data_IF_515393185824
#
_entry.id   IF_515393185824
#
_cell.length_a   1.000
_cell.length_b   1.000
_cell.length_c   1.000
_cell.angle_alpha   90.00
_cell.angle_beta   90.00
_cell.angle_gamma   90.00
#
_symmetry.space_group_name_H-M   'P 1'
#
loop_
_entity.id
_entity.type
_entity.pdbx_description
1 polymer ?
#
# COMPACT_ATOMS: atom_id res chain seq x y z
N UNK A 1 3.43 -8.29 26.05
CA UNK A 1 4.47 -7.90 25.00
C UNK A 1 4.63 -8.54 24.19
N UNK A 2 4.32 -9.99 23.64
CA UNK A 2 4.58 -10.78 22.68
C UNK A 2 3.55 -10.48 21.63
N UNK A 3 2.02 -10.23 21.83
CA UNK A 3 1.10 -9.85 20.85
C UNK A 3 0.87 -8.64 20.60
N UNK A 4 1.46 -7.79 21.10
CA UNK A 4 1.16 -6.39 20.40
C UNK A 4 2.27 -6.32 19.07
N UNK A 5 3.48 -6.82 19.39
CA UNK A 5 4.60 -7.08 18.31
C UNK A 5 4.29 -8.14 17.02
N UNK A 6 3.65 -8.82 17.59
CA UNK A 6 2.97 -10.08 16.20
C UNK A 6 2.24 -9.46 15.52
N UNK A 7 0.93 -8.49 16.12
CA UNK A 7 0.32 -7.76 15.72
C UNK A 7 0.19 -6.87 14.39
N UNK A 8 1.80 -5.73 15.01
CA UNK A 8 2.11 -4.81 14.34
C UNK A 8 2.93 -5.50 13.58
N UNK A 9 3.51 -6.55 13.55
CA UNK A 9 4.20 -7.48 12.37
C UNK A 9 3.72 -7.81 11.41
N UNK A 10 2.47 -8.29 11.58
CA UNK A 10 1.09 -8.90 10.93
C UNK A 10 0.79 -7.87 9.84
N UNK A 11 0.33 -6.60 10.68
CA UNK A 11 -0.05 -5.25 9.65
C UNK A 11 1.00 -4.83 8.97
N UNK A 12 2.40 -4.58 9.15
CA UNK A 12 3.44 -4.29 8.22
C UNK A 12 3.43 -5.43 7.20
N UNK A 13 3.44 -6.77 7.83
CA UNK A 13 3.50 -7.58 6.69
C UNK A 13 2.72 -7.80 5.33
N UNK A 14 1.14 -7.51 6.06
CA UNK A 14 0.06 -7.29 4.79
C UNK A 14 0.12 -5.94 3.78
N UNK A 15 0.50 -4.76 5.09
CA UNK A 15 0.40 -3.72 3.95
C UNK A 15 1.53 -3.54 2.89
N UNK A 16 2.96 -4.50 3.52
CA UNK A 16 3.87 -4.47 2.83
C UNK A 16 3.65 -5.30 1.15
N UNK A 17 2.84 -6.08 1.67
CA UNK A 17 2.47 -7.35 0.48
C UNK A 17 1.38 -6.55 -0.19
N UNK A 18 0.67 -5.91 0.00
CA UNK A 18 -0.42 -5.20 -0.87
C UNK A 18 0.75 -4.04 -1.62
N UNK A 19 1.42 -3.39 -0.52
CA UNK A 19 1.85 -2.69 -1.99
C UNK A 19 2.42 -3.25 -3.10
N UNK A 20 3.50 -4.57 -2.87
CA UNK A 20 4.30 -5.00 -3.92
C UNK A 20 2.84 -5.62 -4.72
N UNK A 21 2.21 -6.15 -4.22
CA UNK A 21 1.15 -6.88 -5.68
C UNK A 21 0.60 -5.62 -5.88
N UNK A 22 0.07 -4.65 -5.55
CA UNK A 22 -0.26 -3.34 -6.52
C UNK A 22 0.73 -3.12 -7.35
N UNK A 23 2.47 -2.63 -6.90
CA UNK A 23 3.28 -2.23 -7.92
C UNK A 23 3.14 -3.75 -9.04
N UNK A 24 3.18 -4.81 -8.55
CA UNK A 24 3.24 -6.16 -9.66
C UNK A 24 2.35 -5.73 -10.88
N UNK A 25 0.95 -5.37 -10.32
CA UNK A 25 0.24 -5.11 -10.84
C UNK A 25 -0.06 -4.06 -11.83
N UNK A 26 0.71 -2.80 -11.73
CA UNK A 26 0.97 -1.55 -11.60
C UNK A 26 1.86 -1.81 -13.47
N UNK A 27 3.06 -2.74 -12.65
CA UNK A 27 4.58 -3.04 -13.89
C UNK A 27 4.28 -3.82 -14.40
N UNK A 28 3.44 -5.12 -14.51
CA UNK A 28 3.19 -6.57 -15.40
C UNK A 28 1.89 -6.43 -15.94
N UNK A 29 0.81 -6.57 -14.87
CA UNK A 29 -0.51 -7.00 -14.62
C UNK A 29 -1.21 -5.59 -15.79
N UNK A 30 -1.10 -4.14 -15.49
CA UNK A 30 -1.69 -3.58 -16.47
C UNK A 30 -1.71 -3.68 -17.81
N UNK A 31 -0.33 -3.66 -18.45
CA UNK A 31 -0.20 -3.78 -19.93
C UNK A 31 -0.15 -5.42 -19.94
N UNK A 32 -0.36 -6.45 -19.71
CA UNK A 32 -1.10 -7.54 -19.63
C UNK A 32 -2.84 -7.89 -19.97
N UNK A 33 -3.43 -6.96 -19.08
CA UNK A 33 -4.95 -7.12 -19.22
C UNK A 33 -4.93 -5.98 -20.26
N UNK A 34 -4.38 -4.90 -20.48
CA UNK A 34 -4.65 -3.64 -21.44
C UNK A 34 -4.69 -4.37 -23.01
N UNK A 35 -3.68 -5.20 -23.05
CA UNK A 35 -3.37 -5.37 -24.08
C UNK A 35 -4.20 -6.35 -25.09
N UNK A 36 -5.32 -7.15 -24.38
CA UNK A 36 -6.45 -7.98 -24.83
C UNK A 36 -7.26 -6.83 -25.96
N UNK A 37 -7.31 -6.99 -27.24
CA UNK A 37 -7.96 -6.25 -28.17
C UNK A 37 -9.63 -6.37 -28.38
N UNK A 38 -10.00 -7.60 -27.98
CA UNK A 38 -11.34 -7.90 -27.71
C UNK A 38 -12.12 -7.99 -25.64
N UNK A 39 -11.27 -7.03 -25.10
CA UNK A 39 -12.11 -7.25 -23.98
C UNK A 39 -12.15 -5.51 -23.83
N UNK A 40 -13.24 -5.16 -23.54
CA UNK A 40 -13.78 -3.60 -24.02
C UNK A 40 -12.92 -3.07 -22.59
N UNK A 41 -11.59 -2.15 -22.64
CA UNK A 41 -11.32 -1.25 -21.72
C UNK A 41 -11.43 -0.77 -20.28
N UNK A 42 -12.21 -1.52 -19.49
CA UNK A 42 -12.54 -1.35 -18.27
C UNK A 42 -12.17 -2.15 -17.32
N UNK A 43 -11.94 -3.61 -17.27
CA UNK A 43 -11.36 -4.40 -16.07
C UNK A 43 -10.12 -4.21 -15.76
N UNK A 44 -9.16 -3.76 -16.30
CA UNK A 44 -7.68 -3.55 -15.61
C UNK A 44 -7.78 -2.05 -14.99
N UNK A 45 -8.75 -1.15 -15.14
CA UNK A 45 -9.01 0.41 -14.65
C UNK A 45 -9.97 -0.18 -13.52
N UNK A 46 -10.65 -0.99 -13.44
CA UNK A 46 -11.47 -1.57 -12.03
C UNK A 46 -10.66 -2.24 -10.94
N UNK A 47 -9.67 -3.14 -11.64
CA UNK A 47 -8.48 -4.53 -10.71
C UNK A 47 -7.80 -2.77 -9.95
N UNK A 48 -7.32 -1.99 -11.01
CA UNK A 48 -6.11 -0.99 -10.74
C UNK A 48 -7.06 -0.54 -9.37
N UNK A 49 -8.23 0.68 -9.85
CA UNK A 49 -9.12 0.85 -8.39
C UNK A 49 -9.24 0.35 -7.23
N UNK A 50 -10.02 -0.68 -7.29
CA UNK A 50 -9.96 -1.57 -6.22
C UNK A 50 -8.97 -2.55 -5.07
N UNK A 51 -7.43 -2.32 -6.11
CA UNK A 51 -6.35 -2.64 -5.28
C UNK A 51 -5.67 -0.97 -4.81
N UNK A 52 -5.78 -0.07 -5.67
CA UNK A 52 -5.94 1.42 -4.38
C UNK A 52 -6.78 1.00 -3.45
N UNK A 53 -8.03 1.44 -3.29
CA UNK A 53 -9.36 1.68 -2.47
C UNK A 53 -8.50 0.28 -1.12
N UNK A 54 -8.43 -0.88 -1.31
CA UNK A 54 -7.55 -2.10 -0.50
C UNK A 54 -6.18 -1.88 0.20
N UNK A 55 -5.37 -0.92 -0.65
CA UNK A 55 -3.99 -0.21 -0.31
C UNK A 55 -4.35 0.57 0.90
N UNK A 56 -5.03 1.49 0.24
CA UNK A 56 -5.69 3.31 0.85
C UNK A 56 -6.09 2.78 2.49
N UNK A 57 -7.19 1.77 2.31
CA UNK A 57 -7.79 1.17 3.91
C UNK A 57 -6.98 0.45 4.24
N UNK A 58 -6.08 -0.64 4.19
CA UNK A 58 -4.96 -0.72 4.76
C UNK A 58 -3.87 0.10 5.61
N UNK A 59 -3.43 1.45 4.49
CA UNK A 59 -2.86 1.85 4.98
C UNK A 59 -3.03 2.88 5.94
N UNK A 60 -4.41 3.44 5.97
CA UNK A 60 -5.15 4.03 7.07
C UNK A 60 -5.38 3.15 8.67
N UNK A 61 -5.62 2.04 8.00
CA UNK A 61 -5.52 0.81 9.38
C UNK A 61 -4.32 0.62 10.33
N UNK A 62 -2.86 0.83 9.28
CA UNK A 62 -1.35 1.01 9.63
C UNK A 62 -1.61 1.78 10.77
N UNK A 63 -1.70 3.59 10.49
CA UNK A 63 -1.31 4.72 10.77
C UNK A 63 -2.47 4.94 11.74
N UNK A 64 -3.48 4.32 12.19
CA UNK A 64 -4.60 4.19 13.10
C UNK A 64 -4.03 3.34 14.33
N UNK A 65 -3.58 2.38 14.15
CA UNK A 65 -3.00 1.08 15.16
C UNK A 65 -1.33 1.93 15.26
N UNK A 66 -0.91 2.26 14.85
CA UNK A 66 0.35 3.39 15.48
C UNK A 66 -0.10 3.71 16.31
N UNK A 67 -1.05 4.97 15.63
CA UNK A 67 -1.17 6.09 16.73
C UNK A 67 -1.72 5.43 18.14
N UNK A 68 -3.05 4.16 18.19
CA UNK A 68 -3.55 3.69 18.82
C UNK A 68 -2.41 3.50 20.00
N UNK A 69 -0.74 2.94 19.42
CA UNK A 69 0.39 2.71 20.15
C UNK A 69 1.12 3.91 20.76
N UNK A 70 1.31 4.58 19.75
CA UNK A 70 1.62 5.65 20.93
C UNK A 70 0.79 5.79 21.61
N UNK A 71 -0.26 6.41 21.65
CA UNK A 71 -1.44 6.98 22.41
C UNK A 71 -1.61 6.46 23.76
N UNK A 72 -1.71 4.47 23.71
CA UNK A 72 -1.55 3.99 24.80
C UNK A 72 -0.40 3.16 25.50
N UNK A 73 0.43 2.98 24.91
CA UNK A 73 1.41 1.88 25.27
C UNK A 73 3.03 2.94 24.74
N UNK A 74 3.33 4.50 24.77
CA UNK A 74 4.15 4.95 24.26
C UNK A 74 5.82 4.49 25.13
N UNK A 75 5.88 3.79 25.98
CA UNK A 75 6.91 3.56 26.83
C UNK A 75 7.40 2.27 26.44
N UNK A 76 6.45 0.96 25.92
CA UNK A 76 6.90 -0.05 25.14
C UNK A 76 6.46 -0.56 23.73
N UNK A 77 5.80 0.60 23.01
CA UNK A 77 6.00 0.28 21.50
C UNK A 77 5.85 1.59 20.49
N UNK A 78 6.45 2.75 20.91
CA UNK A 78 6.63 3.77 20.48
C UNK A 78 7.72 3.17 18.92
N UNK A 79 8.80 2.88 19.08
CA UNK A 79 9.73 2.13 18.44
C UNK A 79 8.94 1.23 16.84
N UNK A 80 8.35 0.42 17.55
CA UNK A 80 7.37 -0.24 16.51
C UNK A 80 6.37 0.29 15.53
N UNK A 81 5.48 1.45 16.44
CA UNK A 81 4.75 2.34 15.85
C UNK A 81 5.87 2.91 14.51
N UNK A 82 6.52 3.77 15.34
CA UNK A 82 7.36 4.68 14.76
C UNK A 82 7.75 4.28 13.04
N UNK A 83 8.04 3.17 13.36
CA UNK A 83 8.73 2.06 12.49
C UNK A 83 7.63 1.84 11.33
N UNK A 84 7.03 1.65 12.42
CA UNK A 84 5.29 1.14 10.96
C UNK A 84 5.27 2.60 9.97
N UNK A 85 4.98 3.47 11.02
CA UNK A 85 4.90 5.29 10.12
C UNK A 85 5.57 5.67 9.16
N UNK A 86 7.10 5.07 9.49
CA UNK A 86 8.11 5.18 8.51
C UNK A 86 7.78 4.36 7.22
N UNK A 87 7.56 3.00 7.26
CA UNK A 87 7.07 2.02 6.33
C UNK A 87 5.80 2.84 5.62
N UNK A 88 4.71 3.39 6.12
CA UNK A 88 4.08 4.04 5.49
C UNK A 88 4.29 5.07 4.68
N UNK A 89 5.08 6.26 5.31
CA UNK A 89 5.15 7.20 4.70
C UNK A 89 6.27 7.50 3.28
N UNK A 90 6.76 6.14 3.49
CA UNK A 90 8.03 5.24 2.59
C UNK A 90 7.25 4.78 1.14
N UNK A 91 6.08 4.45 1.54
CA UNK A 91 4.71 3.74 0.94
C UNK A 91 4.24 4.48 -0.35
N UNK A 92 3.71 5.46 0.62
CA UNK A 92 2.92 6.69 0.14
C UNK A 92 4.03 7.56 -0.59
N UNK A 93 5.26 7.58 -0.54
CA UNK A 93 6.00 8.33 -1.61
C UNK A 93 6.59 7.84 -2.73
N UNK A 94 6.51 6.62 -2.27
CA UNK A 94 6.68 5.97 -3.68
C UNK A 94 5.96 5.15 -4.37
N UNK A 95 4.33 5.59 -3.76
CA UNK A 95 3.30 5.50 -4.59
C UNK A 95 3.00 6.94 -5.61
N UNK A 96 3.08 7.83 -4.90
CA UNK A 96 3.18 9.48 -5.68
C UNK A 96 3.75 9.67 -6.69
N UNK A 97 5.34 9.59 -6.42
CA UNK A 97 6.94 9.62 -7.73
C UNK A 97 6.25 8.75 -8.36
N UNK A 98 5.71 6.97 -8.36
CA UNK A 98 5.36 6.25 -9.41
C UNK A 98 3.96 6.54 -10.10
N UNK A 99 2.86 6.85 -9.34
CA UNK A 99 1.97 7.36 -10.10
C UNK A 99 2.16 8.93 -11.13
N UNK A 100 3.14 9.69 -10.30
CA UNK A 100 3.16 10.97 -11.28
C UNK A 100 4.68 10.49 -12.47
N UNK A 101 5.46 9.22 -12.31
CA UNK A 101 5.73 8.77 -13.74
C UNK A 101 5.15 8.31 -14.94
N UNK A 102 4.30 7.01 -14.28
CA UNK A 102 3.09 6.72 -15.10
C UNK A 102 2.39 7.82 -15.49
N UNK A 103 1.78 8.63 -15.11
CA UNK A 103 1.47 9.68 -16.08
C UNK A 103 2.26 10.35 -16.72
N UNK A 104 3.09 10.76 -16.33
CA UNK A 104 3.90 11.52 -17.28
C UNK A 104 4.66 10.63 -18.70
N UNK A 105 4.61 9.31 -18.48
CA UNK A 105 4.93 8.22 -19.63
C UNK A 105 3.84 7.89 -20.60
N UNK A 106 2.19 8.12 -19.75
CA UNK A 106 1.32 8.25 -20.77
C UNK A 106 0.67 9.53 -21.02
N UNK A 107 1.40 10.67 -21.44
CA UNK A 107 1.40 11.93 -21.84
C UNK A 107 2.77 11.94 -23.66
N UNK A 108 3.27 10.81 -23.33
CA UNK A 108 4.42 11.14 -24.28
C UNK A 108 3.80 10.07 -25.64
#
# INVERSE_FOLDING_TARGET
MTEISRKTKQLATLCFSLFLIRLGFRAFGYDLLYHNPNDPSGTSDLIEGVLAIIYLASLGLCILHALWILLRHWDQGALGASALLALCATQWHSYDYLHHLAASLSIS
#
